data_IF_746343510637
#
_entry.id   IF_746343510637
#
_cell.length_a   1.000
_cell.length_b   1.000
_cell.length_c   1.000
_cell.angle_alpha   90.00
_cell.angle_beta   90.00
_cell.angle_gamma   90.00
#
_symmetry.space_group_name_H-M   'P 1'
#
loop_
_entity.id
_entity.type
_entity.pdbx_description
1 polymer ?
#
# COMPACT_ATOMS: atom_id res chain seq x y z
N UNK A 1 -28.18 -2.17 -8.19
CA UNK A 1 -27.77 -3.15 -9.29
C UNK A 1 -26.01 -3.24 -9.38
N UNK A 2 -25.12 -2.17 -9.89
CA UNK A 2 -23.93 -1.97 -9.60
C UNK A 2 -23.27 -2.24 -8.93
N UNK A 3 -23.20 -2.33 -7.70
CA UNK A 3 -22.30 -2.58 -6.56
C UNK A 3 -22.40 -3.89 -6.24
N UNK A 4 -23.75 -4.81 -6.95
CA UNK A 4 -23.56 -6.23 -7.13
C UNK A 4 -22.82 -6.94 -7.86
N UNK A 5 -22.92 -6.16 -9.04
CA UNK A 5 -21.22 -6.53 -10.60
C UNK A 5 -20.46 -6.18 -9.80
N UNK A 6 -19.94 -5.37 -9.38
CA UNK A 6 -18.81 -5.06 -8.58
C UNK A 6 -18.43 -5.69 -7.90
N UNK A 7 -19.35 -6.25 -6.73
CA UNK A 7 -18.69 -7.07 -5.69
C UNK A 7 -18.02 -8.66 -6.97
N UNK A 8 -19.23 -8.89 -7.40
CA UNK A 8 -19.14 -10.50 -8.07
C UNK A 8 -18.03 -10.24 -8.81
N UNK A 9 -17.55 -8.93 -9.56
CA UNK A 9 -16.53 -9.14 -10.49
C UNK A 9 -14.51 -8.98 -9.24
N UNK A 10 -14.69 -8.63 -8.29
CA UNK A 10 -13.91 -8.70 -7.14
C UNK A 10 -14.08 -10.02 -6.38
N UNK A 11 -14.96 -10.71 -6.37
CA UNK A 11 -14.77 -12.18 -6.19
C UNK A 11 -13.95 -13.11 -7.01
N UNK A 12 -14.34 -12.70 -8.37
CA UNK A 12 -14.01 -13.43 -9.26
C UNK A 12 -12.82 -13.30 -9.53
N UNK A 13 -11.93 -12.04 -9.55
CA UNK A 13 -10.30 -11.66 -9.64
C UNK A 13 -10.27 -12.72 -7.97
N UNK A 14 -10.84 -12.39 -6.62
CA UNK A 14 -10.12 -13.11 -5.90
C UNK A 14 -10.12 -14.86 -6.00
N UNK A 15 -11.01 -15.09 -6.71
CA UNK A 15 -11.09 -16.73 -7.17
C UNK A 15 -10.50 -17.32 -8.43
N UNK A 16 -9.18 -16.25 -9.00
CA UNK A 16 -8.95 -16.02 -10.58
C UNK A 16 -9.29 -16.63 -11.79
N UNK A 17 -11.00 -16.62 -11.62
CA UNK A 17 -11.86 -16.51 -12.62
C UNK A 17 -11.45 -15.25 -13.30
N UNK A 18 -10.08 -15.48 -14.11
CA UNK A 18 -10.30 -14.37 -15.33
C UNK A 18 -11.06 -14.02 -16.21
N UNK A 19 -11.47 -15.16 -17.20
CA UNK A 19 -12.62 -15.12 -17.83
C UNK A 19 -13.85 -14.71 -17.97
N UNK A 20 -14.17 -14.77 -16.25
CA UNK A 20 -15.37 -14.29 -16.03
C UNK A 20 -15.10 -12.31 -16.04
N UNK A 21 -14.16 -12.11 -15.42
CA UNK A 21 -13.58 -10.82 -15.13
C UNK A 21 -13.29 -9.86 -16.37
N UNK A 22 -13.08 -10.68 -17.81
CA UNK A 22 -13.22 -10.07 -19.09
C UNK A 22 -14.52 -10.09 -19.16
N UNK A 23 -15.22 -10.68 -19.01
CA UNK A 23 -16.95 -10.39 -19.40
C UNK A 23 -17.60 -9.66 -18.65
N UNK A 24 -16.90 -9.06 -17.68
CA UNK A 24 -17.79 -8.45 -16.50
C UNK A 24 -17.54 -6.94 -17.00
N UNK A 25 -16.05 -7.07 -17.49
CA UNK A 25 -15.50 -5.32 -17.60
C UNK A 25 -15.78 -5.46 -19.10
N UNK A 26 -16.27 -5.93 -20.03
CA UNK A 26 -16.72 -6.26 -21.19
C UNK A 26 -18.21 -5.73 -21.40
N UNK A 27 -19.04 -5.91 -20.35
CA UNK A 27 -20.08 -5.33 -19.90
C UNK A 27 -19.93 -3.89 -19.56
N UNK A 28 -19.46 -3.77 -18.37
CA UNK A 28 -19.29 -2.47 -17.98
C UNK A 28 -17.18 -2.33 -17.84
N UNK A 29 -16.95 -1.51 -18.17
CA UNK A 29 -15.95 -1.31 -18.34
C UNK A 29 -15.23 -0.04 -17.13
N UNK A 30 -16.08 0.75 -17.17
CA UNK A 30 -15.79 1.77 -15.75
C UNK A 30 -15.98 1.11 -14.25
N UNK A 31 -16.65 0.07 -14.15
CA UNK A 31 -16.84 -0.96 -12.82
C UNK A 31 -15.12 -0.95 -12.47
N UNK A 32 -14.47 -0.89 -13.07
CA UNK A 32 -12.78 -1.64 -12.74
C UNK A 32 -12.07 -0.99 -11.46
N UNK A 33 -12.20 0.47 -11.54
CA UNK A 33 -11.88 1.86 -10.54
C UNK A 33 -13.13 1.90 -9.54
N UNK A 34 -13.82 0.80 -9.22
CA UNK A 34 -14.80 1.16 -8.33
C UNK A 34 -14.39 -0.02 -7.28
N UNK A 35 -15.13 0.55 -5.80
CA UNK A 35 -15.09 -0.39 -4.66
C UNK A 35 -15.66 0.05 -3.69
N UNK A 36 -16.54 -1.74 -3.42
CA UNK A 36 -17.76 -1.42 -2.35
C UNK A 36 -17.30 -0.85 -1.34
N UNK A 37 -18.08 -0.35 -0.39
CA UNK A 37 -17.82 0.57 0.72
C UNK A 37 -16.96 -0.25 2.36
N UNK A 38 -17.35 -1.88 1.92
CA UNK A 38 -17.23 -2.77 2.80
C UNK A 38 -16.07 -3.68 2.21
N UNK A 39 -15.71 -3.99 1.42
CA UNK A 39 -14.23 -3.93 0.21
C UNK A 39 -13.11 -3.20 0.81
N UNK A 40 -11.67 -3.92 0.94
CA UNK A 40 -10.48 -3.26 1.17
C UNK A 40 -9.61 -2.86 -0.24
N UNK A 41 -9.65 -3.36 -0.92
CA UNK A 41 -9.41 -3.92 -2.56
C UNK A 41 -9.55 -3.30 -3.63
N UNK A 42 -9.18 -2.63 -4.51
CA UNK A 42 -9.68 -2.73 -6.00
C UNK A 42 -9.21 -3.98 -6.77
N UNK A 43 -9.98 -3.82 -7.80
CA UNK A 43 -9.43 -4.72 -9.16
C UNK A 43 -7.92 -5.01 -9.06
N UNK A 44 -7.02 -3.70 -9.54
CA UNK A 44 -5.99 -3.34 -9.29
C UNK A 44 -5.24 -4.04 -8.32
N UNK A 45 -5.26 -4.00 -7.13
CA UNK A 45 -4.50 -4.72 -5.88
C UNK A 45 -5.00 -5.85 -5.95
N UNK A 46 -5.89 -6.46 -6.58
CA UNK A 46 -5.92 -8.19 -6.63
C UNK A 46 -5.49 -8.67 -7.52
N UNK A 47 -4.88 -7.79 -9.01
CA UNK A 47 -4.36 -8.19 -10.32
C UNK A 47 -2.65 -8.06 -9.17
N UNK A 48 -2.21 -7.29 -8.92
CA UNK A 48 -0.66 -7.44 -8.05
C UNK A 48 -0.68 -8.22 -6.76
N UNK A 49 -1.54 -8.44 -6.06
CA UNK A 49 -1.73 -9.26 -5.26
C UNK A 49 -1.18 -10.67 -5.58
N UNK A 50 -2.05 -11.07 -6.72
CA UNK A 50 -1.92 -12.50 -7.36
C UNK A 50 -0.86 -12.25 -8.14
N UNK A 51 -0.26 -11.49 -8.61
CA UNK A 51 1.01 -11.58 -9.49
C UNK A 51 0.66 -11.71 -11.21
N UNK A 52 -0.28 -11.69 -11.29
CA UNK A 52 -1.19 -12.07 -12.70
C UNK A 52 -0.20 -10.48 -13.86
N UNK A 53 0.61 -10.39 -14.02
CA UNK A 53 0.83 -9.60 -15.03
C UNK A 53 -0.18 -9.41 -16.87
N UNK A 54 0.14 -10.46 -17.06
CA UNK A 54 -0.33 -10.88 -18.43
C UNK A 54 -1.86 -10.47 -18.43
N UNK A 55 -2.60 -10.70 -17.60
CA UNK A 55 -3.85 -10.86 -17.38
C UNK A 55 -4.12 -9.03 -17.01
N UNK A 56 -3.55 -8.58 -16.31
CA UNK A 56 -3.52 -6.85 -16.14
C UNK A 56 -3.44 -5.92 -17.88
N UNK A 57 -2.17 -6.63 -18.01
CA UNK A 57 -1.43 -5.98 -19.60
C UNK A 57 -2.94 -6.02 -20.53
N UNK A 58 -3.69 -7.35 -20.88
CA UNK A 58 -5.02 -7.44 -21.02
C UNK A 58 -6.12 -6.86 -20.90
N UNK A 59 -5.88 -6.25 -19.54
CA UNK A 59 -7.35 -5.95 -19.50
C UNK A 59 -6.91 -4.20 -19.45
N UNK A 60 -6.07 -3.57 -19.35
CA UNK A 60 -5.39 -2.12 -19.83
C UNK A 60 -6.00 -1.97 -20.88
N UNK A 61 -5.59 -3.07 -21.93
CA UNK A 61 -6.10 -2.92 -23.03
C UNK A 61 -7.64 -2.34 -23.85
N UNK A 62 -8.59 -3.12 -22.65
CA UNK A 62 -9.95 -2.81 -22.61
C UNK A 62 -10.74 -1.68 -21.95
N UNK A 63 -9.95 -1.69 -20.68
CA UNK A 63 -10.42 -0.56 -19.64
C UNK A 63 -9.04 0.03 -19.01
N UNK A 64 -9.44 1.26 -18.16
CA UNK A 64 -8.82 2.56 -17.62
C UNK A 64 -8.36 2.09 -16.20
N UNK A 65 -6.90 1.73 -15.99
CA UNK A 65 -6.88 1.54 -14.28
C UNK A 65 -5.85 2.67 -14.06
N UNK A 66 -6.79 3.34 -13.29
CA UNK A 66 -6.37 3.99 -12.04
C UNK A 66 -5.13 3.63 -11.04
N UNK A 67 -3.97 4.02 -11.44
CA UNK A 67 -3.34 3.40 -10.65
C UNK A 67 -2.74 4.07 -9.66
N UNK A 68 -2.77 5.45 -9.32
CA UNK A 68 -2.69 6.22 -8.12
C UNK A 68 -3.62 5.88 -7.39
N UNK A 69 -4.68 4.83 -7.23
CA UNK A 69 -5.66 4.09 -6.27
C UNK A 69 -4.66 3.45 -5.13
N UNK A 70 -4.70 4.22 -3.94
CA UNK A 70 -4.35 3.89 -2.23
C UNK A 70 -5.48 3.25 -1.95
N UNK A 71 -5.01 1.75 -1.73
CA UNK A 71 -5.90 1.11 -0.82
C UNK A 71 -5.39 0.69 0.88
N UNK A 72 -5.95 0.29 1.58
CA UNK A 72 -5.10 -0.23 2.94
C UNK A 72 -3.89 1.04 3.48
N UNK A 73 -4.20 2.13 2.99
CA UNK A 73 -2.50 3.15 3.05
C UNK A 73 -1.10 2.27 2.02
N UNK A 74 -1.59 1.42 0.84
CA UNK A 74 -0.91 0.78 -0.16
C UNK A 74 -1.15 1.33 -1.39
N UNK A 75 -0.34 1.35 -2.48
CA UNK A 75 -0.56 1.45 -3.69
C UNK A 75 -0.13 0.05 -4.53
N UNK A 76 -0.38 0.14 -5.26
CA UNK A 76 -0.99 -1.01 -6.41
C UNK A 76 0.64 -2.01 -6.67
N UNK A 77 1.66 -1.03 -6.55
CA UNK A 77 3.37 -1.40 -6.38
C UNK A 77 3.49 -1.62 -5.27
N UNK A 78 3.74 -0.96 -4.21
CA UNK A 78 3.59 -1.86 -2.93
C UNK A 78 3.02 -3.21 -2.31
N UNK A 79 1.68 -2.91 -2.51
CA UNK A 79 1.04 -4.83 -2.49
C UNK A 79 1.94 -6.15 -3.53
N UNK A 80 2.22 -5.41 -4.93
CA UNK A 80 3.11 -6.51 -5.87
C UNK A 80 4.27 -6.82 -4.94
N UNK A 81 5.13 -5.99 -4.15
CA UNK A 81 6.36 -6.16 -4.04
C UNK A 81 6.01 -6.90 -2.45
N UNK A 82 5.29 -6.64 -1.41
CA UNK A 82 4.97 -7.59 -0.61
C UNK A 82 4.66 -8.44 -0.58
N UNK A 83 4.04 -9.43 -1.87
CA UNK A 83 3.69 -10.44 -2.68
C UNK A 83 5.09 -10.87 -3.48
N UNK A 84 5.98 -10.19 -3.36
CA UNK A 84 7.31 -11.24 -3.86
C UNK A 84 6.85 -10.57 -5.98
N UNK A 85 5.64 -9.79 -5.94
CA UNK A 85 5.65 -9.91 -7.43
C UNK A 85 6.29 -8.55 -8.66
N UNK A 86 7.90 -8.73 -8.12
CA UNK A 86 8.80 -7.67 -8.87
C UNK A 86 8.38 -7.11 -10.01
N UNK A 87 8.16 -8.23 -10.55
CA UNK A 87 7.90 -7.45 -12.29
C UNK A 87 6.78 -6.71 -12.51
N UNK A 88 5.27 -7.35 -11.31
CA UNK A 88 4.32 -6.37 -11.69
C UNK A 88 4.57 -4.89 -11.03
N UNK A 89 5.05 -4.93 -9.87
CA UNK A 89 5.77 -3.58 -9.45
C UNK A 89 6.10 -2.80 -10.19
N UNK A 90 7.57 -2.97 -10.94
CA UNK A 90 8.46 -2.43 -11.61
C UNK A 90 7.29 -1.95 -12.98
N UNK A 91 6.60 -2.81 -13.45
CA UNK A 91 5.76 -2.41 -14.61
C UNK A 91 4.63 -1.38 -14.35
N UNK A 92 4.19 -1.69 -12.82
CA UNK A 92 3.26 -0.31 -12.47
C UNK A 92 3.98 1.17 -12.00
N UNK A 93 5.27 1.29 -11.92
CA UNK A 93 6.11 1.80 -11.55
C UNK A 93 6.45 2.50 -13.09
N UNK A 94 6.68 1.73 -14.05
CA UNK A 94 6.95 2.14 -15.12
C UNK A 94 5.75 3.04 -15.78
N UNK A 95 4.70 2.54 -15.55
CA UNK A 95 3.35 3.28 -16.13
C UNK A 95 3.19 4.16 -15.37
N UNK A 96 3.15 4.82 -14.19
CA UNK A 96 3.01 5.84 -13.09
C UNK A 96 3.77 6.56 -13.55
N UNK A 97 5.25 6.54 -14.29
CA UNK A 97 6.07 7.35 -14.73
C UNK A 97 6.22 8.05 -16.41
N UNK A 98 5.41 7.04 -16.82
CA UNK A 98 5.31 7.39 -18.56
C UNK A 98 3.97 8.72 -18.32
N UNK A 99 3.38 8.37 -17.46
CA UNK A 99 2.27 9.37 -17.25
C UNK A 99 2.33 10.52 -17.06
N UNK A 100 3.22 10.81 -15.97
CA UNK A 100 4.13 12.52 -16.15
C UNK A 100 4.58 12.89 -16.64
N UNK A 101 5.26 12.29 -17.62
CA UNK A 101 6.71 12.82 -18.32
C UNK A 101 6.15 13.64 -19.46
N UNK A 102 5.28 14.75 -19.47
CA UNK A 102 4.69 15.65 -20.03
C UNK A 102 5.53 16.84 -19.32
N UNK A 103 5.85 17.12 -18.57
CA UNK A 103 6.27 17.85 -17.62
C UNK A 103 7.70 17.46 -16.33
N UNK A 104 8.74 17.72 -17.22
CA UNK A 104 9.90 18.49 -16.50
C UNK A 104 11.29 17.80 -17.09
N UNK A 105 11.84 18.44 -18.16
CA UNK A 105 13.39 18.18 -18.45
C UNK A 105 13.57 19.17 -17.58
N UNK A 106 14.70 18.76 -16.90
CA UNK A 106 15.97 19.54 -16.58
C UNK A 106 16.66 19.36 -15.20
N UNK A 107 17.48 19.16 -14.30
CA UNK A 107 18.76 18.64 -14.77
C UNK A 107 20.04 19.51 -13.38
N UNK A 108 21.16 18.65 -13.60
CA UNK A 108 22.12 18.75 -12.47
C UNK A 108 22.42 18.01 -11.28
N UNK A 109 23.07 17.19 -10.81
CA UNK A 109 24.71 16.83 -10.80
C UNK A 109 25.28 18.20 -9.88
N UNK A 110 25.48 18.18 -8.97
CA UNK A 110 26.96 18.52 -7.79
C UNK A 110 26.63 17.59 -6.41
N UNK A 111 27.33 16.61 -6.22
CA UNK A 111 28.64 16.95 -5.62
C UNK A 111 28.58 16.58 -4.05
N UNK A 112 29.57 15.55 -3.97
CA UNK A 112 30.05 15.25 -2.96
C UNK A 112 30.51 15.73 -1.66
N UNK A 113 30.66 14.73 -0.72
CA UNK A 113 31.72 14.74 0.12
C UNK A 113 31.77 15.28 1.72
N UNK A 114 32.07 14.10 3.14
CA UNK A 114 32.42 14.59 4.35
C UNK A 114 31.61 15.17 5.44
N UNK A 115 31.80 15.30 6.35
CA UNK A 115 32.86 14.55 7.17
C UNK A 115 31.80 15.08 9.04
N UNK A 116 32.58 13.64 9.93
CA UNK A 116 32.28 13.62 11.00
C UNK A 116 32.38 14.92 11.97
N UNK A 117 31.64 15.02 12.97
CA UNK A 117 32.08 16.28 14.00
C UNK A 117 31.13 16.14 15.18
N UNK A 118 32.19 15.43 15.89
CA UNK A 118 31.74 15.36 17.68
C UNK A 118 31.67 16.65 17.82
N UNK A 119 30.84 17.60 19.40
CA UNK A 119 31.13 18.49 19.85
C UNK A 119 30.43 18.18 21.17
N UNK A 120 31.11 17.99 22.52
CA UNK A 120 30.63 18.21 23.88
C UNK A 120 30.55 19.97 24.19
N UNK A 121 29.86 19.93 25.75
CA UNK A 121 30.42 20.37 26.27
C UNK A 121 29.04 21.57 26.45
N UNK A 122 28.60 21.92 27.25
CA UNK A 122 27.16 22.91 28.40
C UNK A 122 26.80 22.87 29.01
N UNK A 123 27.37 22.92 30.22
CA UNK A 123 27.30 22.80 31.62
C UNK A 123 26.37 23.86 32.32
N UNK A 124 25.10 23.69 33.18
CA UNK A 124 25.04 24.46 34.41
C UNK A 124 23.49 24.42 34.40
N UNK A 125 22.60 24.42 36.00
CA UNK A 125 22.95 23.65 37.34
C UNK A 125 21.48 24.17 37.48
N UNK A 126 20.82 23.31 38.62
CA UNK A 126 19.53 23.73 39.89
C UNK A 126 18.84 24.31 39.53
N UNK A 127 17.20 24.27 39.69
CA UNK A 127 16.34 24.08 40.73
C UNK A 127 16.28 24.90 42.11
N UNK A 128 14.96 24.68 42.81
CA UNK A 128 14.54 23.13 43.51
C UNK A 128 12.73 23.53 43.29
N UNK A 129 11.40 22.35 43.08
CA UNK A 129 11.25 22.19 44.84
C UNK A 129 10.11 20.55 44.01
N UNK A 130 10.07 19.69 44.80
CA UNK A 130 8.82 18.92 45.11
C UNK A 130 7.61 18.59 44.36
N UNK A 131 7.69 17.09 44.00
CA UNK A 131 7.56 15.94 44.83
C UNK A 131 8.21 15.01 44.94
N UNK A 132 8.68 14.56 46.11
CA UNK A 132 9.38 13.15 45.87
C UNK A 132 7.79 11.74 46.51
N UNK A 133 7.65 11.21 45.64
CA UNK A 133 6.46 9.96 46.36
C UNK A 133 7.10 8.69 46.12
N UNK A 134 7.70 8.32 47.36
CA UNK A 134 8.91 6.66 46.80
C UNK A 134 7.70 6.02 47.69
N UNK A 135 6.57 5.04 46.93
CA UNK A 135 5.84 3.86 47.52
C UNK A 135 5.08 3.39 46.03
N UNK A 136 4.83 2.08 45.75
CA UNK A 136 4.67 1.25 46.10
C UNK A 136 5.43 0.41 45.28
N UNK A 137 6.29 -0.71 46.33
CA UNK A 137 6.51 -2.07 45.92
C UNK A 137 5.41 -3.40 46.17
N UNK A 138 5.45 -4.60 45.32
CA UNK A 138 5.26 -5.84 45.45
C UNK A 138 3.96 -6.53 45.78
N UNK A 139 3.14 -7.21 45.13
CA UNK A 139 3.68 -8.67 45.65
C UNK A 139 2.25 -9.29 44.70
N UNK A 140 2.04 -10.81 44.12
CA UNK A 140 1.70 -11.27 43.58
C UNK A 140 0.24 -12.11 44.01
N UNK A 141 -0.53 -12.67 42.61
CA UNK A 141 -1.58 -13.65 43.30
C UNK A 141 -2.48 -14.19 41.48
N UNK A 142 -1.71 -15.68 42.11
CA UNK A 142 -1.99 -16.77 41.26
C UNK A 142 -3.39 -17.16 41.56
N UNK A 143 -4.46 -16.95 40.05
CA UNK A 143 -5.64 -17.71 40.40
C UNK A 143 -6.07 -18.63 39.50
N UNK A 144 -5.96 -20.05 40.19
CA UNK A 144 -6.30 -21.57 39.52
C UNK A 144 -7.50 -21.21 39.35
N UNK A 145 -8.38 -21.57 38.52
CA UNK A 145 -9.58 -22.28 38.01
C UNK A 145 -9.99 -23.44 37.41
N UNK A 146 -9.88 -24.79 37.82
CA UNK A 146 -10.21 -25.88 36.66
C UNK A 146 -11.83 -25.71 36.70
N UNK A 147 -12.25 -26.70 35.30
CA UNK A 147 -13.28 -27.28 35.58
C UNK A 147 -12.89 -28.30 34.48
#
# INVERSE_FOLDING_TARGET
ERLVAVDQLLNNAKDRKWELVKQCISLQPDIVNEKPPYRRFYLAHHLAFVGELDIFKDLSTICHFKLDLVADNKTISQVAREHNHIAFAEYIESLTVESDETTTSNTHEASAAHSSGAHSTGTHHYSPAFYDDPCISFIPANINVAN
#
